data_IF_944580291790
#
_entry.id   IF_944580291790
#
_cell.length_a   1.000
_cell.length_b   1.000
_cell.length_c   1.000
_cell.angle_alpha   90.00
_cell.angle_beta   90.00
_cell.angle_gamma   90.00
#
_symmetry.space_group_name_H-M   'P 1'
#
loop_
_entity.id
_entity.type
_entity.pdbx_description
1 polymer ?
#
# COMPACT_ATOMS: atom_id res chain seq x y z
N UNK A 1 -7.02 16.72 -9.19
CA UNK A 1 -6.95 16.00 -7.40
C UNK A 1 -7.73 14.39 -7.42
N UNK A 2 -7.27 13.85 -6.54
CA UNK A 2 -7.47 12.59 -6.07
C UNK A 2 -8.63 12.91 -5.37
N UNK A 3 -10.13 12.73 -5.07
CA UNK A 3 -10.55 12.56 -4.06
C UNK A 3 -9.79 11.91 -2.56
N UNK A 4 -10.13 12.53 -1.90
CA UNK A 4 -9.90 12.13 -0.13
C UNK A 4 -10.53 11.15 0.14
N UNK A 5 -11.63 10.18 -0.76
CA UNK A 5 -11.93 8.63 -0.29
C UNK A 5 -11.15 7.71 -0.81
N UNK A 6 -10.93 8.55 -2.12
CA UNK A 6 -9.90 7.73 -3.14
C UNK A 6 -8.76 7.24 -2.60
N UNK A 7 -7.81 8.25 -1.64
CA UNK A 7 -6.63 8.17 -0.90
C UNK A 7 -7.10 7.56 0.00
N UNK A 8 -7.62 7.74 0.76
CA UNK A 8 -8.21 6.44 1.96
C UNK A 8 -8.37 5.22 1.96
N UNK A 9 -9.05 4.82 0.92
CA UNK A 9 -9.43 3.26 0.07
C UNK A 9 -7.58 3.52 -0.42
N UNK A 10 -7.23 3.71 -1.17
CA UNK A 10 -5.75 3.38 -1.85
C UNK A 10 -5.09 2.94 -0.66
N UNK A 11 -5.21 4.03 0.59
CA UNK A 11 -3.84 3.55 1.74
C UNK A 11 -4.53 2.13 2.34
N UNK A 12 -6.06 1.91 2.56
CA UNK A 12 -6.01 0.56 3.24
C UNK A 12 -6.16 -0.50 2.20
N UNK A 13 -5.91 0.00 0.78
CA UNK A 13 -5.45 -1.62 0.15
C UNK A 13 -4.36 -1.55 -0.05
N UNK A 14 -3.26 -0.64 0.34
CA UNK A 14 -1.97 -0.83 0.08
C UNK A 14 -1.42 -1.50 1.62
N UNK A 15 -2.15 -1.39 2.76
CA UNK A 15 -1.53 -1.85 3.78
C UNK A 15 -1.89 -3.54 3.79
N UNK A 16 -3.05 -3.53 3.35
CA UNK A 16 -3.55 -5.13 3.27
C UNK A 16 -2.41 -5.95 2.56
N UNK A 17 -2.03 -5.41 1.08
CA UNK A 17 -1.25 -6.01 0.39
C UNK A 17 -0.01 -6.44 0.77
N UNK A 18 0.39 -4.95 1.83
CA UNK A 18 2.09 -5.36 2.25
C UNK A 18 1.68 -6.30 3.51
N UNK A 19 0.87 -6.33 3.99
CA UNK A 19 0.56 -7.56 4.76
C UNK A 19 0.78 -8.87 4.42
N UNK A 20 -0.04 -8.88 3.65
CA UNK A 20 -0.61 -10.24 3.04
C UNK A 20 0.83 -10.66 2.39
N UNK A 21 1.37 -9.56 1.57
CA UNK A 21 3.05 -10.27 0.63
C UNK A 21 3.71 -10.34 1.81
N UNK A 22 4.26 -9.76 2.58
CA UNK A 22 5.08 -10.13 4.40
C UNK A 22 4.45 -11.18 4.89
N UNK A 23 3.40 -12.17 5.05
CA UNK A 23 2.62 -13.20 5.37
C UNK A 23 3.50 -14.20 4.50
N UNK A 24 2.93 -13.98 3.41
CA UNK A 24 3.31 -14.91 2.16
C UNK A 24 4.87 -15.19 2.15
N UNK A 25 5.48 -14.08 2.05
CA UNK A 25 6.96 -14.13 2.45
C UNK A 25 7.57 -14.79 3.02
N UNK A 26 7.17 -14.60 4.76
CA UNK A 26 7.79 -15.44 5.39
C UNK A 26 7.01 -16.88 5.70
N UNK A 27 5.83 -17.32 5.33
CA UNK A 27 5.59 -18.65 5.02
C UNK A 27 6.23 -19.47 3.89
N UNK A 28 6.62 -18.67 2.88
CA UNK A 28 7.19 -19.21 1.96
C UNK A 28 9.08 -19.03 2.14
N UNK A 29 9.71 -18.38 2.96
CA UNK A 29 10.95 -18.29 3.22
C UNK A 29 11.44 -19.64 4.09
N UNK A 30 10.12 -19.94 5.07
CA UNK A 30 10.26 -20.84 5.86
C UNK A 30 9.87 -22.30 5.51
N UNK A 31 9.38 -22.15 4.87
CA UNK A 31 9.30 -23.31 4.09
C UNK A 31 10.48 -23.67 2.61
N UNK A 32 11.26 -23.05 2.68
CA UNK A 32 12.11 -23.62 1.45
C UNK A 32 12.00 -23.35 0.24
N UNK A 33 10.77 -22.35 -0.20
CA UNK A 33 10.45 -22.05 -1.34
C UNK A 33 11.20 -21.55 -2.18
N UNK A 34 12.16 -21.67 -3.14
CA UNK A 34 12.95 -20.82 -3.95
C UNK A 34 12.35 -19.51 -4.42
N UNK A 35 10.46 -19.41 -4.74
CA UNK A 35 10.33 -17.74 -4.98
C UNK A 35 9.75 -17.40 -3.89
N UNK A 36 10.08 -17.26 -2.36
CA UNK A 36 9.79 -16.59 -1.52
C UNK A 36 9.50 -14.82 -1.66
N UNK A 37 11.27 -15.02 -2.68
CA UNK A 37 11.85 -13.42 -3.07
C UNK A 37 10.46 -12.90 -3.94
N UNK A 38 9.90 -13.05 -4.26
CA UNK A 38 8.39 -12.20 -5.35
C UNK A 38 7.60 -11.68 -4.75
N UNK A 39 7.35 -12.66 -3.87
CA UNK A 39 6.58 -11.89 -2.43
C UNK A 39 6.93 -10.56 -1.67
N UNK A 40 8.23 -10.52 -1.49
CA UNK A 40 9.51 -9.71 -0.91
C UNK A 40 9.47 -8.76 -2.05
N UNK A 41 9.21 -8.58 -3.58
CA UNK A 41 9.72 -7.44 -4.21
C UNK A 41 8.11 -6.86 -4.38
N UNK A 42 7.19 -7.88 -4.30
CA UNK A 42 5.50 -6.84 -4.27
C UNK A 42 5.41 -6.17 -2.71
N UNK A 43 5.89 -7.09 -2.07
CA UNK A 43 5.61 -6.34 -0.62
C UNK A 43 5.88 -4.64 -0.63
N UNK A 44 7.73 -4.61 -0.87
CA UNK A 44 8.31 -3.50 -1.40
C UNK A 44 7.73 -2.16 -1.99
N UNK A 45 7.14 -2.91 -3.70
CA UNK A 45 6.17 -2.10 -4.46
C UNK A 45 5.10 -1.56 -3.72
N UNK A 46 4.52 -2.07 -3.04
CA UNK A 46 3.00 -2.28 -2.26
C UNK A 46 3.63 -0.94 -0.98
N UNK A 47 4.65 -0.73 -0.56
CA UNK A 47 4.76 -0.30 0.54
C UNK A 47 5.16 1.43 0.16
N UNK A 48 6.05 1.07 -0.88
CA UNK A 48 6.00 2.73 -1.76
C UNK A 48 5.00 3.34 -2.13
N UNK A 49 4.16 2.81 -2.70
CA UNK A 49 2.39 3.29 -2.83
C UNK A 49 1.98 3.49 -1.72
N UNK A 50 1.71 2.81 -0.57
CA UNK A 50 1.68 3.43 0.70
C UNK A 50 2.27 4.34 1.18
N UNK A 51 3.46 4.81 1.35
CA UNK A 51 4.45 5.89 1.86
C UNK A 51 3.99 6.83 0.66
N UNK A 52 3.41 6.85 -0.58
CA UNK A 52 3.15 8.03 -1.38
C UNK A 52 1.70 8.64 -0.95
N UNK A 53 0.91 7.35 -0.80
CA UNK A 53 -0.63 7.43 -0.85
C UNK A 53 -0.97 8.26 1.03
N UNK A 54 0.06 8.29 1.76
CA UNK A 54 0.19 8.92 3.00
C UNK A 54 0.99 10.28 3.17
N UNK A 55 1.73 10.04 2.33
CA UNK A 55 2.37 11.54 2.30
C UNK A 55 1.12 12.58 1.22
N UNK A 56 0.42 11.85 0.64
CA UNK A 56 -0.32 12.68 -0.22
C UNK A 56 -1.64 12.83 1.15
N UNK A 57 -1.58 11.91 1.69
CA UNK A 57 -2.78 12.35 2.85
C UNK A 57 -2.26 13.51 3.66
N UNK A 58 -1.13 13.87 4.10
CA UNK A 58 -0.58 14.61 5.12
C UNK A 58 -0.59 15.93 4.23
N UNK A 59 -0.35 16.07 2.72
CA UNK A 59 -0.17 16.97 2.10
C UNK A 59 -1.35 17.51 1.91
N UNK A 60 -1.72 18.55 2.88
CA UNK A 60 -3.13 19.58 2.77
C UNK A 60 -3.74 20.13 1.63
N UNK A 61 -3.41 19.85 0.41
CA UNK A 61 -4.19 20.33 -0.91
C UNK A 61 -5.58 19.45 -0.91
N UNK A 62 -5.83 18.53 -0.30
CA UNK A 62 -7.48 18.23 -0.70
C UNK A 62 -8.12 19.50 -1.30
N UNK A 63 -8.64 19.46 -2.27
CA UNK A 63 -9.83 20.42 -2.31
C UNK A 63 -11.00 19.81 -1.61
N UNK A 64 -11.20 19.83 -0.66
CA UNK A 64 -12.70 19.88 -0.26
C UNK A 64 -13.83 20.22 -1.07
N UNK A 65 -14.59 19.84 -1.86
CA UNK A 65 -15.26 19.99 -2.88
C UNK A 65 -16.47 20.82 -2.47
N UNK A 66 -16.20 22.76 -1.82
CA UNK A 66 -17.08 23.22 -1.60
C UNK A 66 -18.41 22.91 -2.94
N UNK A 67 -19.34 22.47 -1.82
CA UNK A 67 -20.56 22.63 -2.23
C UNK A 67 -21.17 23.61 -2.68
N UNK A 68 -21.12 24.33 -4.04
CA UNK A 68 -21.80 25.26 -4.50
C UNK A 68 -22.92 25.80 -3.55
#
# INVERSE_FOLDING_TARGET
>A
MKSFGMLVCSTIFSVLLVYYNVDSFYNKFTSGNTYYWVNGILAAGFLISLIINIKDIFKKNYTTSESN
#
